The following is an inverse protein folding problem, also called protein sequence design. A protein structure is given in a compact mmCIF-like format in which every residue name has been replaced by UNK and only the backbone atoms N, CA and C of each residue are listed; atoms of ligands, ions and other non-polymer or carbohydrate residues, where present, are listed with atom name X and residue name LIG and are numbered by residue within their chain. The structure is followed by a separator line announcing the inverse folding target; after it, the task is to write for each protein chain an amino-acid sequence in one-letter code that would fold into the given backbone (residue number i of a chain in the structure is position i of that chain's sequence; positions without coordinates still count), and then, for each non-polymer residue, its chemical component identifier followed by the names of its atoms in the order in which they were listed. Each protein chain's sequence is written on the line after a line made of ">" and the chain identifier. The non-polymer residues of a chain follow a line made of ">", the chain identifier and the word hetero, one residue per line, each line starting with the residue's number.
data_IF_426837210962
#
_entry.id   IF_426837210962
#
_cell.length_a   1.000
_cell.length_b   1.000
_cell.length_c   1.000
_cell.angle_alpha   90.00
_cell.angle_beta   90.00
_cell.angle_gamma   90.00
#
_symmetry.space_group_name_H-M   'P 1'
#
loop_
_entity.id
_entity.type
_entity.pdbx_description
1 polymer ?
#
# COMPACT_ATOMS: atom_id res chain seq x y z
N UNK A 1 -26.37 -0.72 36.19
CA UNK A 1 -26.52 0.14 35.58
C UNK A 1 -26.19 1.57 35.96
N UNK A 2 -24.86 1.80 35.73
CA UNK A 2 -24.03 2.98 35.77
C UNK A 2 -22.72 3.04 34.97
N UNK A 3 -22.06 2.56 33.65
CA UNK A 3 -21.23 2.77 33.09
C UNK A 3 -21.69 3.79 32.07
N UNK A 4 -21.14 5.04 32.68
CA UNK A 4 -21.03 5.98 31.36
C UNK A 4 -20.05 5.99 30.62
N UNK A 5 -20.06 5.49 29.09
CA UNK A 5 -19.10 5.55 28.15
C UNK A 5 -17.96 6.74 28.42
N UNK A 6 -16.88 6.43 28.46
CA UNK A 6 -15.34 6.82 28.87
C UNK A 6 -15.24 8.08 27.81
N UNK A 7 -16.07 8.04 26.25
CA UNK A 7 -15.93 9.21 25.55
C UNK A 7 -17.21 9.97 25.70
N UNK A 8 -18.27 9.44 26.28
CA UNK A 8 -19.94 10.38 26.11
C UNK A 8 -19.65 11.67 26.61
N UNK A 9 -18.21 12.38 27.11
CA UNK A 9 -18.74 13.63 27.13
C UNK A 9 -17.30 14.44 26.11
N UNK A 10 -17.12 13.78 25.23
CA UNK A 10 -16.39 14.23 23.97
C UNK A 10 -17.18 14.67 22.42
N UNK A 11 -16.51 16.04 22.45
CA UNK A 11 -17.81 16.50 21.59
C UNK A 11 -17.58 15.63 20.05
N UNK A 12 -16.17 15.17 19.90
CA UNK A 12 -16.37 14.10 18.39
C UNK A 12 -16.75 13.08 18.97
N UNK A 13 -17.30 12.63 18.08
CA UNK A 13 -17.33 10.70 18.04
C UNK A 13 -16.50 10.65 16.79
N UNK A 14 -15.60 8.84 17.14
CA UNK A 14 -14.95 8.53 16.28
C UNK A 14 -15.59 6.90 16.41
N UNK A 15 -15.44 5.86 15.12
CA UNK A 15 -16.02 4.83 14.71
C UNK A 15 -14.98 3.91 15.82
N UNK A 16 -13.78 4.37 15.94
CA UNK A 16 -12.65 3.68 16.68
C UNK A 16 -13.16 3.31 17.92
N UNK A 17 -13.42 4.47 18.45
CA UNK A 17 -14.29 4.56 20.01
C UNK A 17 -14.89 3.34 20.38
N UNK A 18 -15.19 2.18 19.54
CA UNK A 18 -16.04 1.04 20.31
C UNK A 18 -14.76 -0.02 20.61
N UNK A 19 -13.46 -0.20 20.21
CA UNK A 19 -12.64 -0.67 20.62
C UNK A 19 -11.79 -0.35 21.98
N UNK A 20 -11.76 1.04 22.31
CA UNK A 20 -11.58 1.15 23.76
C UNK A 20 -12.55 1.56 24.98
N UNK A 21 -13.65 1.36 24.78
CA UNK A 21 -14.67 1.58 25.77
C UNK A 21 -14.23 0.77 27.02
N UNK A 22 -13.56 0.07 26.90
CA UNK A 22 -13.06 -0.60 27.90
C UNK A 22 -11.44 -0.04 28.49
N UNK A 23 -11.40 0.98 28.20
CA UNK A 23 -10.25 1.29 28.92
C UNK A 23 -10.49 2.10 29.80
N UNK A 24 -10.23 2.02 31.01
CA UNK A 24 -10.34 2.34 32.15
C UNK A 24 -9.59 3.78 32.67
N UNK A 25 -8.39 3.42 32.35
CA UNK A 25 -7.32 4.28 33.01
C UNK A 25 -6.30 5.54 32.22
N UNK A 26 -6.95 6.65 31.44
CA UNK A 26 -6.47 7.73 30.68
C UNK A 26 -7.05 8.48 31.38
N UNK A 27 -5.96 9.23 31.38
CA UNK A 27 -6.25 10.76 32.32
C UNK A 27 -6.64 12.00 30.87
N UNK A 28 -6.27 12.01 29.60
CA UNK A 28 -7.27 12.25 28.50
C UNK A 28 -7.79 11.66 27.31
N UNK A 29 -9.10 10.88 27.65
CA UNK A 29 -9.07 10.00 26.39
C UNK A 29 -9.88 10.78 25.02
N UNK A 30 -10.65 11.89 25.10
CA UNK A 30 -10.40 12.52 23.75
C UNK A 30 -9.48 13.17 23.11
N UNK A 31 -8.79 13.58 23.59
CA UNK A 31 -7.50 14.35 22.61
C UNK A 31 -6.92 12.74 22.10
N UNK A 32 -6.31 11.99 22.86
CA UNK A 32 -5.79 10.48 22.24
C UNK A 32 -6.79 9.94 21.64
N UNK A 33 -7.98 9.47 21.46
CA UNK A 33 -8.55 9.27 20.31
C UNK A 33 -9.11 9.98 18.94
N UNK A 34 -8.67 11.34 19.28
CA UNK A 34 -9.26 12.11 17.75
C UNK A 34 -7.21 12.17 17.13
N UNK A 35 -6.31 11.82 18.25
CA UNK A 35 -4.86 11.75 17.59
C UNK A 35 -4.82 10.94 16.96
N UNK A 36 -5.24 9.61 17.27
CA UNK A 36 -5.32 8.05 16.65
C UNK A 36 -6.09 8.01 15.43
N UNK A 37 -7.31 9.32 15.83
CA UNK A 37 -7.98 8.89 13.90
C UNK A 37 -7.21 9.55 13.34
N UNK A 38 -6.34 11.03 13.23
CA UNK A 38 -6.07 11.76 12.14
C UNK A 38 -4.68 11.05 12.36
N UNK A 39 -3.96 10.36 12.93
CA UNK A 39 -2.73 9.27 12.51
C UNK A 39 -2.89 8.08 11.39
N UNK A 40 -4.37 7.61 12.40
CA UNK A 40 -4.62 6.61 10.94
C UNK A 40 -5.49 7.30 9.94
N UNK A 41 -5.81 8.15 9.08
CA UNK A 41 -6.24 8.88 8.47
C UNK A 41 -4.79 9.15 7.70
N UNK A 42 -4.08 9.62 8.08
CA UNK A 42 -3.07 10.53 7.46
C UNK A 42 -2.05 8.79 7.21
N UNK A 43 -2.49 8.04 7.92
CA UNK A 43 -1.49 6.62 7.42
C UNK A 43 -2.58 6.23 6.14
N UNK A 44 -3.52 6.12 6.33
CA UNK A 44 -4.23 5.48 4.72
C UNK A 44 -4.06 6.61 3.70
N UNK A 45 -4.06 8.26 3.62
CA UNK A 45 -3.46 8.64 2.55
C UNK A 45 -2.53 8.95 2.35
N UNK A 46 -1.33 8.78 3.30
CA UNK A 46 0.00 8.34 2.57
C UNK A 46 0.42 6.93 1.96
N UNK A 47 -0.56 5.67 2.18
CA UNK A 47 0.35 4.37 2.16
C UNK A 47 -0.81 4.32 0.95
N UNK A 48 -1.77 4.23 1.20
CA UNK A 48 -2.56 4.08 -0.56
C UNK A 48 -2.76 5.01 -0.96
N UNK A 49 -3.34 6.36 -1.34
CA UNK A 49 -2.81 7.61 -2.06
C UNK A 49 -1.71 7.55 -2.71
N UNK A 50 -0.33 7.86 -2.13
CA UNK A 50 0.62 7.88 -2.71
C UNK A 50 1.27 6.90 -3.31
N UNK A 51 1.48 5.49 -3.44
CA UNK A 51 1.38 4.18 -3.05
C UNK A 51 0.78 3.77 -4.22
N UNK A 52 -0.38 4.42 -4.79
CA UNK A 52 -1.33 3.88 -5.42
C UNK A 52 -0.98 4.72 -6.80
N UNK A 53 -0.54 6.15 -6.61
CA UNK A 53 0.38 6.67 -7.59
C UNK A 53 1.18 6.26 -8.27
N UNK A 54 1.79 6.09 -7.38
CA UNK A 54 3.34 5.60 -7.60
C UNK A 54 3.67 4.73 -8.57
N UNK A 55 2.97 3.32 -8.00
CA UNK A 55 2.32 2.67 -8.52
C UNK A 55 1.93 2.68 -9.89
N UNK A 56 1.41 3.42 -10.17
CA UNK A 56 0.46 4.00 -11.27
C UNK A 56 1.32 4.38 -12.49
N UNK A 57 2.33 5.45 -11.92
CA UNK A 57 3.67 6.15 -12.62
C UNK A 57 4.13 4.56 -13.34
N UNK A 58 4.43 4.42 -12.40
CA UNK A 58 6.01 3.18 -12.43
C UNK A 58 5.13 1.89 -13.81
N UNK A 59 3.64 1.78 -13.39
CA UNK A 59 3.17 0.84 -14.93
C UNK A 59 3.17 1.44 -15.74
N UNK A 60 2.77 2.94 -16.29
CA UNK A 60 2.81 4.05 -17.18
C UNK A 60 4.29 3.94 -17.72
N UNK A 61 5.10 4.09 -17.30
CA UNK A 61 6.77 4.25 -17.65
C UNK A 61 6.74 2.80 -18.09
N UNK A 62 6.92 1.80 -17.47
CA UNK A 62 7.52 0.16 -18.14
C UNK A 62 6.39 -0.45 -19.01
N UNK A 63 4.81 0.22 -19.27
CA UNK A 63 4.48 0.35 -20.85
C UNK A 63 5.12 1.05 -21.81
N UNK A 64 5.37 1.89 -21.58
CA UNK A 64 6.10 2.84 -22.18
C UNK A 64 7.18 2.16 -22.79
N UNK A 65 8.25 1.76 -22.05
CA UNK A 65 9.50 1.02 -22.24
C UNK A 65 9.00 -0.10 -23.36
N UNK A 66 8.08 -1.19 -22.96
CA UNK A 66 7.83 -2.25 -23.55
C UNK A 66 7.11 -1.99 -24.85
N UNK A 67 6.34 -0.84 -24.86
CA UNK A 67 5.57 -0.39 -26.37
C UNK A 67 6.52 0.15 -27.63
N UNK A 68 8.07 0.78 -26.86
CA UNK A 68 9.77 0.95 -28.03
C UNK A 68 10.50 0.08 -27.65
N UNK A 69 10.51 -1.17 -27.07
CA UNK A 69 11.39 -2.67 -26.87
C UNK A 69 10.65 -3.08 -27.81
N UNK A 70 9.52 -3.47 -28.03
CA UNK A 70 8.64 -4.69 -28.88
C UNK A 70 9.23 -4.39 -30.67
N UNK A 71 9.10 -3.20 -31.35
CA UNK A 71 8.98 -2.88 -32.30
C UNK A 71 10.66 -2.85 -32.60
N UNK A 72 11.73 -2.77 -32.01
CA UNK A 72 13.18 -2.62 -31.97
C UNK A 72 13.43 -4.34 -32.01
N UNK A 73 12.53 -5.56 -30.77
CA UNK A 73 12.89 -6.85 -31.14
C UNK A 73 12.33 -7.22 -32.15
N UNK A 74 11.77 -7.08 -33.33
CA UNK A 74 11.38 -7.47 -34.26
C UNK A 74 12.33 -7.22 -35.39
N UNK A 75 13.51 -6.03 -35.41
CA UNK A 75 14.23 -5.83 -36.27
C UNK A 75 15.56 -6.21 -36.13
N UNK A 76 15.97 -6.89 -34.85
CA UNK A 76 17.55 -7.52 -34.46
C UNK A 76 17.91 -8.59 -34.67
N UNK A 77 18.81 -8.57 -34.80
CA UNK A 77 19.90 -10.27 -35.16
C UNK A 77 19.73 -11.47 -33.48
N UNK A 78 19.74 -12.29 -34.27
CA UNK A 78 19.92 -13.22 -32.68
C UNK A 78 20.19 -13.28 -31.46
N UNK A 79 21.69 -13.04 -31.78
CA UNK A 79 22.58 -12.71 -30.58
C UNK A 79 22.23 -11.43 -29.83
N UNK A 80 21.44 -10.51 -30.26
CA UNK A 80 20.89 -9.37 -29.23
C UNK A 80 19.57 -9.43 -29.19
N UNK A 81 19.18 -10.42 -29.71
CA UNK A 81 17.25 -11.07 -29.33
C UNK A 81 17.31 -11.79 -27.91
N UNK A 82 18.18 -12.49 -27.58
CA UNK A 82 18.06 -12.94 -26.48
C UNK A 82 18.57 -11.97 -25.09
N UNK A 83 19.05 -10.83 -25.22
CA UNK A 83 18.73 -9.64 -23.75
C UNK A 83 17.58 -8.89 -24.31
N UNK A 84 17.42 -8.64 -25.52
CA UNK A 84 15.83 -8.03 -25.33
C UNK A 84 14.80 -8.85 -24.90
N UNK A 85 14.69 -10.18 -25.11
CA UNK A 85 13.66 -11.17 -24.56
C UNK A 85 13.75 -10.49 -22.78
N UNK A 86 15.02 -10.56 -21.72
CA UNK A 86 15.17 -10.80 -20.96
C UNK A 86 14.78 -9.40 -20.12
N UNK A 87 14.72 -8.10 -21.13
CA UNK A 87 14.08 -6.92 -20.64
C UNK A 87 12.76 -6.97 -20.62
N UNK A 88 12.10 -7.11 -21.96
CA UNK A 88 10.56 -7.31 -22.00
C UNK A 88 9.87 -8.20 -20.76
N UNK A 89 10.72 -9.64 -20.51
CA UNK A 89 10.25 -10.02 -19.71
C UNK A 89 10.27 -9.38 -18.65
N UNK A 90 11.70 -8.69 -17.79
CA UNK A 90 11.07 -7.46 -16.91
C UNK A 90 10.75 -6.86 -16.55
N UNK A 91 9.99 -5.73 -17.84
CA UNK A 91 9.06 -4.90 -18.15
C UNK A 91 7.57 -5.51 -17.25
N UNK A 92 7.31 -6.52 -17.91
CA UNK A 92 6.18 -7.60 -17.62
C UNK A 92 6.12 -7.96 -16.60
N UNK A 93 7.29 -8.15 -15.61
CA UNK A 93 6.84 -8.48 -14.07
C UNK A 93 6.97 -7.52 -13.71
N UNK A 94 7.73 -6.39 -13.98
CA UNK A 94 7.63 -5.17 -12.91
C UNK A 94 6.15 -4.60 -13.08
N UNK A 95 5.52 -4.81 -14.18
CA UNK A 95 3.62 -4.74 -14.63
C UNK A 95 3.18 -5.16 -13.77
N UNK A 96 3.32 -6.67 -13.75
CA UNK A 96 2.55 -8.04 -13.08
C UNK A 96 2.61 -7.85 -11.57
N UNK A 97 3.23 -7.42 -11.03
CA UNK A 97 3.59 -6.62 -9.59
C UNK A 97 3.11 -5.50 -9.11
N UNK A 98 3.71 -4.18 -10.14
CA UNK A 98 2.33 -3.35 -9.72
C UNK A 98 1.24 -3.27 -9.86
N UNK A 99 0.73 -4.25 -10.65
CA UNK A 99 -0.87 -4.52 -10.59
C UNK A 99 -1.24 -5.27 -9.36
N UNK A 100 -0.39 -6.48 -8.82
CA UNK A 100 -0.72 -6.68 -7.53
C UNK A 100 -0.67 -6.23 -6.84
N UNK A 101 0.06 -5.50 -6.50
CA UNK A 101 0.10 -4.68 -5.18
C UNK A 101 -0.95 -3.59 -5.41
N UNK A 102 -1.14 -2.73 -6.57
CA UNK A 102 -2.91 -2.36 -6.57
C UNK A 102 -3.84 -3.03 -6.23
N UNK A 103 -4.14 -4.19 -6.22
CA UNK A 103 -5.17 -4.66 -5.99
C UNK A 103 -5.06 -5.38 -4.45
N UNK A 104 -4.39 -6.30 -3.74
CA UNK A 104 -3.89 -6.35 -2.87
C UNK A 104 -4.41 -4.93 -2.01
N UNK A 105 -3.81 -3.65 -2.34
CA UNK A 105 -3.99 -2.28 -1.78
C UNK A 105 -6.04 -1.75 -1.39
N UNK A 106 -6.45 -2.65 -2.76
CA UNK A 106 -7.60 -1.87 -2.88
C UNK A 106 -8.49 -3.02 -2.03
N UNK A 107 -8.20 -4.09 -1.85
CA UNK A 107 -8.98 -5.35 -1.23
C UNK A 107 -8.42 -5.15 0.32
N UNK A 108 -7.42 -4.79 0.78
CA UNK A 108 -7.08 -4.23 2.14
C UNK A 108 -7.69 -3.43 2.54
N UNK A 109 -7.41 -2.02 1.74
CA UNK A 109 -9.06 -0.98 1.87
C UNK A 109 -10.42 -1.19 2.33
N UNK A 110 -10.64 -2.19 1.46
CA UNK A 110 -12.29 -2.49 1.18
C UNK A 110 -12.49 -3.87 2.53
N UNK A 111 -11.47 -4.48 3.07
CA UNK A 111 -11.85 -5.44 3.79
C UNK A 111 -11.40 -5.15 5.05
N UNK A 112 -10.67 -4.53 5.29
CA UNK A 112 -9.90 -4.25 6.59
C UNK A 112 -9.84 -2.61 6.54
N UNK A 113 -10.92 -2.01 6.44
CA UNK A 113 -11.09 -0.70 6.63
C UNK A 113 -10.17 -0.31 7.87
N UNK A 114 -9.13 0.87 8.02
CA UNK A 114 -8.45 1.30 9.48
C UNK A 114 -9.21 1.40 10.54
N UNK A 115 -10.06 1.40 10.74
CA UNK A 115 -11.08 1.32 11.69
C UNK A 115 -11.65 0.05 12.50
N UNK A 116 -11.46 -1.16 12.20
CA UNK A 116 -12.15 -2.25 12.04
C UNK A 116 -11.67 -3.50 12.43
N UNK A 117 -10.21 -3.60 12.43
CA UNK A 117 -9.10 -4.67 12.42
C UNK A 117 -7.74 -4.48 12.69
N UNK A 118 -7.08 -5.63 13.53
CA UNK A 118 -6.06 -5.46 14.17
C UNK A 118 -4.58 -4.75 12.93
N UNK A 119 -4.48 -3.61 13.48
CA UNK A 119 -3.79 -2.82 12.24
C UNK A 119 -2.12 -3.31 12.08
N UNK A 120 -1.75 -3.69 13.40
CA UNK A 120 -0.61 -4.67 13.48
C UNK A 120 -0.24 -5.21 11.89
N UNK A 121 -1.72 -6.57 11.87
CA UNK A 121 -1.54 -7.67 10.76
C UNK A 121 -1.67 -6.66 9.42
N UNK A 122 -2.21 -5.71 9.27
CA UNK A 122 -2.40 -4.97 8.05
C UNK A 122 -1.00 -4.26 7.90
N UNK A 123 -0.73 -3.75 8.70
CA UNK A 123 1.27 -2.90 8.60
C UNK A 123 2.14 -3.85 8.59
N UNK A 124 2.09 -4.97 9.05
CA UNK A 124 3.61 -5.96 8.67
C UNK A 124 3.29 -6.27 7.27
N UNK A 125 1.82 -7.11 6.82
CA UNK A 125 1.61 -7.38 5.53
C UNK A 125 2.08 -6.70 4.30
N UNK A 126 1.74 -5.31 4.49
CA UNK A 126 2.35 -4.34 3.69
C UNK A 126 3.56 -3.61 3.30
N UNK A 127 4.17 -3.63 4.52
CA UNK A 127 5.85 -2.99 4.78
C UNK A 127 6.84 -4.63 4.31
N UNK A 128 6.14 -5.71 4.93
CA UNK A 128 6.49 -6.61 4.30
C UNK A 128 6.54 -6.76 2.79
N UNK A 129 5.36 -6.65 2.06
CA UNK A 129 5.11 -6.86 0.82
C UNK A 129 6.18 -5.43 -0.37
N UNK A 130 5.70 -3.89 0.28
CA UNK A 130 6.69 -3.36 -0.39
C UNK A 130 8.13 -3.65 0.05
N UNK A 131 9.05 -4.14 0.63
CA UNK A 131 10.31 -4.56 1.08
C UNK A 131 10.29 -5.80 -0.03
N UNK A 132 9.63 -6.46 -0.67
CA UNK A 132 9.28 -7.68 -1.05
C UNK A 132 9.71 -6.92 -2.56
N UNK A 133 9.04 -6.04 -3.07
CA UNK A 133 8.72 -5.47 -4.52
C UNK A 133 10.03 -4.35 -4.30
N UNK A 134 10.46 -3.72 -4.20
CA UNK A 134 11.59 -2.35 -3.91
C UNK A 134 12.81 -4.11 -4.03
N UNK A 135 13.00 -5.00 -3.25
CA UNK A 135 14.13 -6.14 -3.73
C UNK A 135 14.01 -6.38 -4.81
N UNK A 136 12.96 -6.92 -5.24
CA UNK A 136 12.78 -7.68 -6.27
C UNK A 136 12.57 -6.20 -7.84
N UNK A 137 13.02 -4.89 -7.26
CA UNK A 137 13.31 -4.31 -8.46
C UNK A 137 14.89 -4.11 -8.49
N UNK A 138 15.23 -3.64 -7.25
CA UNK A 138 16.63 -3.23 -6.55
C UNK A 138 17.84 -4.64 -7.19
N UNK A 139 17.35 -5.96 -6.88
CA UNK A 139 17.96 -7.10 -6.97
C UNK A 139 18.51 -6.83 -8.58
N UNK A 140 17.27 -6.43 -9.63
CA UNK A 140 17.23 -6.51 -10.97
C UNK A 140 17.93 -4.93 -11.45
N UNK A 141 18.08 -4.08 -10.72
CA UNK A 141 19.18 -2.60 -11.18
C UNK A 141 20.35 -3.12 -10.99
N UNK A 142 20.79 -4.13 -10.21
CA UNK A 142 22.35 -4.27 -10.23
C UNK A 142 23.13 -4.69 -11.27
N UNK A 143 22.85 -5.41 -12.53
CA UNK A 143 23.59 -6.10 -13.70
C UNK A 143 23.26 -5.34 -15.18
#
# INVERSE_FOLDING_TARGET
>A
MTTGDLFSNCSDHYLIESYFINCTNTTRPCELIHDFALVARLLTILDFYVSSVLFLFAGVINVYFLWICLPMYWKINSETKKRYVFVINRCIASISAAITLLILRCVLYVYFPPETSSYYLYAVVIISNDIAFYSLQGEFSSF
#
